data_IF_076858060154
#
_entry.id   IF_076858060154
#
_cell.length_a   1.000
_cell.length_b   1.000
_cell.length_c   1.000
_cell.angle_alpha   90.00
_cell.angle_beta   90.00
_cell.angle_gamma   90.00
#
_symmetry.space_group_name_H-M   'P 1'
#
loop_
_entity.id
_entity.type
_entity.pdbx_description
1 polymer ?
#
# COMPACT_ATOMS: atom_id res chain seq x y z
N UNK A 1 -24.35 -19.85 -2.55
CA UNK A 1 -24.04 -19.19 -1.35
C UNK A 1 -23.30 -18.77 -1.53
N UNK A 2 -22.63 -17.35 -2.08
CA UNK A 2 -21.64 -16.62 -1.89
C UNK A 2 -21.00 -16.86 -0.66
N UNK A 3 -20.07 -16.92 -0.29
CA UNK A 3 -18.62 -17.33 1.39
C UNK A 3 -18.95 -15.74 1.58
N UNK A 4 -19.81 -15.05 2.40
CA UNK A 4 -19.74 -13.78 3.04
C UNK A 4 -17.79 -13.40 3.06
N UNK A 5 -16.90 -13.25 2.17
CA UNK A 5 -15.33 -12.90 2.84
C UNK A 5 -15.54 -11.68 3.20
N UNK A 6 -15.28 -12.04 4.62
CA UNK A 6 -15.21 -10.67 5.68
C UNK A 6 -13.71 -10.54 5.46
N UNK A 7 -12.92 -8.79 4.97
CA UNK A 7 -11.76 -8.37 5.93
C UNK A 7 -11.95 -8.24 6.92
N UNK A 8 -10.87 -9.06 7.33
CA UNK A 8 -10.23 -8.92 8.63
C UNK A 8 -9.54 -7.63 8.87
N UNK A 9 -9.05 -7.20 9.61
CA UNK A 9 -8.84 -5.61 10.04
C UNK A 9 -8.49 -5.84 11.26
N UNK A 10 -7.17 -5.44 11.58
CA UNK A 10 -6.59 -4.73 13.49
C UNK A 10 -6.65 -3.44 13.83
N UNK A 11 -7.29 -3.45 14.50
CA UNK A 11 -7.75 -1.50 15.08
C UNK A 11 -7.24 -1.48 16.90
N UNK A 12 -6.20 -0.65 16.47
CA UNK A 12 -5.20 -0.15 17.89
C UNK A 12 -6.39 1.16 18.57
N UNK A 13 -7.52 0.62 19.27
CA UNK A 13 -7.65 1.60 20.59
C UNK A 13 -7.91 1.57 21.34
N UNK A 14 -7.68 2.37 22.37
CA UNK A 14 -8.36 2.72 24.05
C UNK A 14 -9.16 2.50 24.61
N UNK A 15 -9.87 3.49 23.56
CA UNK A 15 -11.27 3.86 24.04
C UNK A 15 -12.68 2.92 23.85
N UNK A 16 -12.63 2.21 24.50
CA UNK A 16 -13.72 0.89 24.06
C UNK A 16 -15.14 1.41 23.97
N UNK A 17 -15.31 2.66 24.80
CA UNK A 17 -16.66 3.05 24.37
C UNK A 17 -17.87 3.53 23.06
N UNK A 18 -16.55 3.68 22.07
CA UNK A 18 -16.76 4.23 20.61
C UNK A 18 -16.86 2.86 19.49
N UNK A 19 -16.33 1.63 20.43
CA UNK A 19 -15.87 0.45 19.55
C UNK A 19 -17.30 -0.12 18.26
N UNK A 20 -18.14 -0.11 19.27
CA UNK A 20 -19.91 -0.98 19.01
C UNK A 20 -20.25 -0.06 17.98
N UNK A 21 -20.24 1.27 17.60
CA UNK A 21 -20.43 1.66 16.76
C UNK A 21 -19.82 1.15 15.07
N UNK A 22 -18.45 1.78 15.38
CA UNK A 22 -17.54 1.62 14.49
C UNK A 22 -17.75 0.23 14.00
N UNK A 23 -18.03 -0.60 14.81
CA UNK A 23 -18.40 -2.45 14.27
C UNK A 23 -19.19 -2.30 13.10
N UNK A 24 -20.46 -1.85 13.40
CA UNK A 24 -21.96 -1.89 12.76
C UNK A 24 -21.53 -1.10 11.49
N UNK A 25 -20.64 -0.18 11.21
CA UNK A 25 -20.20 0.88 10.47
C UNK A 25 -19.34 -0.23 9.10
N UNK A 26 -18.37 -0.47 9.72
CA UNK A 26 -17.26 -1.79 9.67
C UNK A 26 -18.09 -2.92 8.99
N UNK A 27 -18.97 -3.79 9.36
CA UNK A 27 -20.21 -4.94 9.02
C UNK A 27 -20.75 -4.57 8.35
N UNK A 28 -21.03 -3.38 7.56
CA UNK A 28 -22.10 -3.66 6.47
C UNK A 28 -21.12 -3.13 5.60
N UNK A 29 -19.65 -2.86 5.31
CA UNK A 29 -18.66 -2.64 4.54
C UNK A 29 -17.90 -4.22 3.94
N UNK A 30 -18.37 -5.39 4.63
CA UNK A 30 -17.51 -6.52 4.66
C UNK A 30 -16.46 -6.57 5.44
N UNK A 31 -16.37 -5.60 6.76
CA UNK A 31 -14.82 -5.97 7.61
C UNK A 31 -15.06 -6.12 8.95
N UNK A 32 -14.55 -7.44 9.52
CA UNK A 32 -14.20 -7.66 10.95
C UNK A 32 -13.12 -7.07 11.73
N UNK A 33 -13.43 -6.22 12.15
CA UNK A 33 -12.35 -5.19 12.95
C UNK A 33 -12.01 -6.31 14.40
N UNK A 34 -10.74 -6.57 14.29
CA UNK A 34 -9.93 -7.28 15.60
C UNK A 34 -9.24 -6.28 16.44
N UNK A 35 -10.39 -5.94 17.91
CA UNK A 35 -9.57 -4.62 18.11
C UNK A 35 -8.32 -5.34 19.51
N UNK A 36 -7.24 -4.36 19.19
CA UNK A 36 -6.36 -4.46 20.64
C UNK A 36 -6.80 -2.90 21.40
N UNK A 37 -6.25 -2.92 22.35
CA UNK A 37 -6.43 -1.97 23.03
C UNK A 37 -4.99 -1.01 24.08
N UNK A 38 -4.05 -1.65 22.85
CA UNK A 38 -2.48 -1.08 23.03
C UNK A 38 -1.74 -1.82 22.06
N UNK A 39 -0.40 -1.23 21.95
CA UNK A 39 0.13 -2.09 20.58
C UNK A 39 0.95 -3.49 21.15
N UNK A 40 1.05 -3.67 22.33
CA UNK A 40 2.13 -4.80 22.59
C UNK A 40 0.94 -6.06 22.32
N UNK A 41 -0.60 -5.30 22.58
CA UNK A 41 -1.76 -6.41 22.06
C UNK A 41 -2.08 -6.73 21.00
N UNK A 42 -1.57 -6.03 20.10
CA UNK A 42 -1.25 -6.16 18.42
C UNK A 42 -0.39 -6.01 18.21
N UNK A 43 0.54 -5.90 18.15
CA UNK A 43 2.08 -6.76 17.67
C UNK A 43 2.21 -8.51 18.43
N UNK A 44 1.74 -8.74 19.50
CA UNK A 44 1.32 -10.17 19.51
C UNK A 44 0.19 -10.58 18.79
N UNK A 45 -0.88 -10.04 18.40
CA UNK A 45 -1.85 -10.44 17.46
C UNK A 45 -1.32 -10.52 15.85
N UNK A 46 -0.42 -9.74 15.53
CA UNK A 46 0.04 -9.40 14.27
C UNK A 46 0.82 -10.35 14.29
N UNK A 47 2.37 -10.99 14.94
CA UNK A 47 3.17 -12.41 15.26
C UNK A 47 2.51 -13.42 14.89
N UNK A 48 1.23 -13.48 15.62
CA UNK A 48 0.41 -14.85 15.47
C UNK A 48 -0.77 -14.69 14.07
N UNK A 49 -0.87 -14.03 13.40
CA UNK A 49 -1.65 -13.69 12.14
C UNK A 49 -1.56 -12.99 11.32
N UNK A 50 -0.76 -12.55 11.18
CA UNK A 50 -0.23 -11.46 10.38
C UNK A 50 -0.79 -11.98 8.97
N UNK A 51 -0.92 -13.04 8.51
CA UNK A 51 -1.32 -13.63 7.01
C UNK A 51 -2.99 -12.98 6.77
N UNK A 52 -3.57 -13.38 8.18
CA UNK A 52 -5.14 -12.90 7.90
C UNK A 52 -5.83 -11.62 7.67
N UNK A 53 -5.06 -10.64 8.46
CA UNK A 53 -5.15 -8.99 8.29
C UNK A 53 -4.62 -8.58 6.93
N UNK A 54 -5.63 -7.84 6.70
CA UNK A 54 -6.02 -7.18 5.09
C UNK A 54 -5.68 -5.58 5.31
N UNK A 55 -5.79 -5.01 6.47
CA UNK A 55 -5.29 -3.57 6.94
C UNK A 55 -5.18 -3.12 8.28
N UNK A 56 -4.53 -2.50 9.11
CA UNK A 56 -4.22 -1.91 10.04
C UNK A 56 -5.09 -0.39 10.52
N UNK A 57 -5.41 -0.47 11.79
CA UNK A 57 -5.67 0.98 11.99
C UNK A 57 -5.69 1.29 13.22
N UNK A 58 -4.66 2.37 13.45
CA UNK A 58 -4.10 2.79 14.16
C UNK A 58 -4.80 4.04 14.87
N UNK A 59 -5.04 4.23 16.52
CA UNK A 59 -5.42 5.61 16.98
C UNK A 59 -3.98 6.43 16.76
N UNK A 60 -4.43 7.76 16.66
CA UNK A 60 -3.32 8.66 17.01
C UNK A 60 -2.19 8.49 18.22
N UNK A 61 -3.50 8.41 19.24
CA UNK A 61 -2.62 8.35 20.81
C UNK A 61 -2.97 7.03 21.15
N UNK A 62 -2.49 5.91 21.97
CA UNK A 62 -2.98 4.86 22.43
C UNK A 62 -2.17 4.27 23.38
N UNK A 63 -2.46 3.47 24.26
CA UNK A 63 -1.52 3.15 25.16
C UNK A 63 -0.31 1.78 24.16
N UNK A 64 0.90 1.62 24.66
CA UNK A 64 1.86 1.11 23.83
C UNK A 64 2.28 -0.21 24.69
N UNK A 65 2.23 -0.31 26.19
CA UNK A 65 2.07 -1.21 26.80
C UNK A 65 0.72 -1.70 27.51
N UNK A 66 0.19 -3.18 28.32
CA UNK A 66 -0.55 -3.32 28.54
C UNK A 66 -0.85 -2.67 30.27
N UNK A 67 0.42 -2.65 30.48
CA UNK A 67 0.67 -1.50 31.94
C UNK A 67 0.62 -0.29 31.88
N UNK A 68 0.60 0.33 30.59
CA UNK A 68 0.12 1.81 30.71
C UNK A 68 -0.91 2.91 30.90
N UNK A 69 -0.73 3.14 31.89
CA UNK A 69 -2.44 4.34 32.49
C UNK A 69 -3.02 4.82 31.43
N UNK A 70 -2.12 5.84 30.48
CA UNK A 70 -2.09 6.61 30.10
C UNK A 70 -1.74 6.17 28.69
N UNK A 71 -2.65 7.29 27.36
CA UNK A 71 -2.32 7.21 26.14
C UNK A 71 -0.61 7.77 25.41
N UNK A 72 -0.05 7.66 25.09
CA UNK A 72 1.31 7.93 24.30
C UNK A 72 0.95 9.10 23.19
N UNK A 73 1.79 10.21 23.47
CA UNK A 73 1.44 11.10 22.17
C UNK A 73 2.86 10.74 21.47
N UNK A 74 3.60 9.33 21.41
CA UNK A 74 4.44 9.18 20.96
C UNK A 74 4.41 8.09 20.10
N UNK A 75 2.90 7.51 20.13
CA UNK A 75 2.30 6.33 19.72
C UNK A 75 3.01 5.79 18.13
N UNK A 76 2.38 6.69 17.60
CA UNK A 76 2.45 6.66 16.09
C UNK A 76 3.93 6.64 15.30
N UNK A 77 4.69 7.25 16.43
CA UNK A 77 6.31 7.13 15.85
C UNK A 77 6.72 5.93 16.21
N UNK A 78 6.61 4.96 17.39
CA UNK A 78 7.20 4.24 17.97
C UNK A 78 6.35 3.09 17.04
N UNK A 79 5.00 2.93 16.60
CA UNK A 79 4.40 1.98 16.06
C UNK A 79 4.98 1.80 14.33
N UNK A 80 5.02 3.46 14.17
CA UNK A 80 5.36 3.06 12.72
C UNK A 80 6.70 2.32 12.17
N UNK A 81 7.58 2.93 13.02
CA UNK A 81 9.33 1.57 13.01
C UNK A 81 8.39 0.25 13.30
N UNK A 82 8.33 -0.10 14.31
CA UNK A 82 8.03 -1.61 14.44
C UNK A 82 7.02 -1.98 12.99
N UNK A 83 6.37 -1.42 12.70
CA UNK A 83 5.47 -1.60 11.50
C UNK A 83 6.52 -2.15 10.09
N UNK A 84 7.23 -1.17 10.27
CA UNK A 84 8.42 -1.28 9.28
C UNK A 84 9.09 -2.40 9.52
N UNK A 85 9.70 -2.31 10.56
CA UNK A 85 10.69 -4.06 10.78
C UNK A 85 9.46 -5.14 10.45
N UNK A 86 8.46 -5.01 11.08
CA UNK A 86 7.23 -6.51 10.96
C UNK A 86 7.22 -6.36 9.32
N UNK A 87 7.00 -5.69 8.25
CA UNK A 87 6.94 -5.73 7.60
C UNK A 87 8.04 -6.10 6.05
N UNK A 88 9.02 -5.76 7.00
CA UNK A 88 10.33 -6.21 6.09
C UNK A 88 10.75 -7.55 6.52
N UNK A 89 10.43 -8.25 8.08
CA UNK A 89 10.49 -9.60 8.22
C UNK A 89 10.20 -10.61 7.81
N UNK A 90 8.21 -10.26 7.54
CA UNK A 90 7.56 -11.23 6.68
C UNK A 90 7.37 -10.83 5.26
N UNK A 91 8.25 -9.89 5.23
CA UNK A 91 8.14 -9.31 3.66
C UNK A 91 7.20 -9.73 2.49
N UNK A 92 5.29 -8.70 3.55
CA UNK A 92 4.48 -8.61 3.11
C UNK A 92 3.85 -7.09 3.88
N UNK A 93 3.58 -6.27 3.26
CA UNK A 93 2.63 -5.10 3.47
C UNK A 93 1.40 -5.08 3.50
N UNK A 94 1.22 -4.66 4.77
CA UNK A 94 -0.49 -4.44 5.22
C UNK A 94 -0.75 -2.65 5.17
N UNK A 95 -1.67 -2.64 4.21
CA UNK A 95 -2.04 -1.09 4.46
C UNK A 95 -2.60 -0.58 5.74
N UNK A 96 -1.90 0.90 6.31
CA UNK A 96 -2.45 0.79 7.60
C UNK A 96 -2.70 2.36 7.92
N UNK A 97 -3.58 2.58 8.50
CA UNK A 97 -4.48 3.82 8.51
C UNK A 97 -4.64 4.74 10.12
N UNK A 98 -4.47 5.68 9.88
CA UNK A 98 -5.01 6.49 11.37
C UNK A 98 -6.03 7.05 11.59
N UNK A 99 -6.73 6.41 12.39
CA UNK A 99 -8.15 7.32 12.55
C UNK A 99 -8.21 8.40 14.31
N UNK A 100 -8.43 8.92 14.35
CA UNK A 100 -7.96 10.15 15.53
C UNK A 100 -9.04 10.71 15.97
N UNK A 101 -9.36 11.45 16.93
CA UNK A 101 -10.38 11.94 17.56
C UNK A 101 -9.66 13.77 17.67
N UNK A 102 -8.47 13.62 17.45
CA UNK A 102 -7.25 14.63 17.49
C UNK A 102 -7.56 15.84 16.41
N UNK A 103 -7.15 17.12 16.11
CA UNK A 103 -7.15 17.68 14.95
C UNK A 103 -5.53 17.62 14.57
N UNK A 104 -5.31 17.83 12.80
CA UNK A 104 -4.35 17.37 12.35
C UNK A 104 -3.07 18.13 12.47
N UNK A 105 -2.87 19.18 13.42
CA UNK A 105 -1.48 20.44 13.51
C UNK A 105 -1.07 19.05 14.65
N UNK A 106 -1.17 18.43 15.77
CA UNK A 106 -0.63 17.72 17.10
C UNK A 106 0.33 16.28 15.92
N UNK A 107 -0.25 15.89 15.07
CA UNK A 107 0.72 14.77 14.34
C UNK A 107 1.59 14.99 12.82
N UNK A 108 1.40 16.67 12.25
CA UNK A 108 1.45 16.44 11.83
C UNK A 108 3.13 16.53 11.21
N UNK A 109 4.25 16.07 12.26
CA UNK A 109 5.03 16.21 12.02
C UNK A 109 5.95 14.48 11.95
N UNK A 110 4.90 13.39 12.64
CA UNK A 110 5.52 12.12 12.44
C UNK A 110 4.52 11.61 11.22
N UNK A 111 4.03 12.91 10.65
CA UNK A 111 2.98 12.02 9.19
C UNK A 111 3.77 12.50 8.29
N UNK A 112 4.29 13.72 8.83
CA UNK A 112 5.45 14.23 7.65
C UNK A 112 6.89 13.30 7.42
N UNK A 113 7.66 12.84 8.51
CA UNK A 113 8.25 11.49 8.53
C UNK A 113 7.87 10.62 7.67
N UNK A 114 6.92 10.02 8.06
CA UNK A 114 6.46 8.37 7.54
C UNK A 114 5.99 9.30 5.88
N UNK A 115 5.28 10.06 5.16
CA UNK A 115 4.93 10.51 4.30
C UNK A 115 5.98 10.64 2.65
N UNK A 116 7.12 11.33 4.02
CA UNK A 116 7.93 11.71 2.85
C UNK A 116 9.24 10.50 1.75
N UNK A 117 9.17 9.53 2.83
CA UNK A 117 9.88 8.05 1.64
C UNK A 117 9.12 7.00 1.28
N UNK A 118 7.65 6.60 1.82
CA UNK A 118 6.89 5.71 1.58
C UNK A 118 6.27 6.17 0.32
N UNK A 119 5.74 7.31 0.85
CA UNK A 119 4.24 7.63 -0.22
C UNK A 119 4.85 8.19 -1.72
N UNK A 120 6.07 8.32 -1.66
CA UNK A 120 6.83 8.09 -3.52
C UNK A 120 6.72 7.36 -4.12
N UNK A 121 6.51 6.15 -3.34
CA UNK A 121 6.57 4.93 -3.90
C UNK A 121 4.65 4.35 -4.20
N UNK A 122 3.91 4.53 -3.48
CA UNK A 122 2.42 4.00 -3.12
C UNK A 122 1.49 4.69 -4.09
N UNK A 123 0.33 3.94 -4.52
CA UNK A 123 -1.53 5.05 -4.31
C UNK A 123 -1.29 5.38 -3.35
N UNK A 124 -2.08 6.93 -3.00
CA UNK A 124 -2.53 7.35 -2.26
C UNK A 124 -3.15 6.84 -1.38
N UNK A 125 -3.73 5.79 -1.57
CA UNK A 125 -4.89 5.20 -0.85
C UNK A 125 -4.44 4.09 0.35
N UNK A 126 -3.25 3.47 0.13
CA UNK A 126 -2.42 2.56 0.81
C UNK A 126 -2.18 3.03 2.07
N UNK A 127 -1.85 4.09 2.52
CA UNK A 127 -1.93 4.85 3.93
C UNK A 127 -0.17 5.35 3.72
N UNK A 128 0.37 5.83 4.90
CA UNK A 128 -0.68 6.07 6.07
C UNK A 128 -1.52 7.60 5.58
N UNK A 129 -3.00 6.82 5.85
CA UNK A 129 -3.70 8.29 5.39
C UNK A 129 -4.67 8.56 6.67
N UNK A 130 -4.85 9.48 7.04
CA UNK A 130 -5.14 10.09 8.64
C UNK A 130 -7.28 10.11 8.10
N UNK A 131 -7.63 9.87 8.97
CA UNK A 131 -9.40 10.17 9.35
C UNK A 131 -9.25 10.42 10.45
N UNK A 132 -10.16 11.42 10.80
CA UNK A 132 -10.58 12.20 11.90
C UNK A 132 -11.99 11.37 12.47
N UNK A 133 -12.54 11.08 13.74
CA UNK A 133 -13.65 10.41 14.48
C UNK A 133 -14.62 11.35 14.14
N UNK A 134 -15.73 11.21 13.89
CA UNK A 134 -17.37 11.82 13.97
C UNK A 134 -16.90 12.56 13.10
N UNK A 135 -16.06 13.00 11.96
CA UNK A 135 -15.99 14.32 11.06
C UNK A 135 -16.87 13.68 9.78
N UNK A 136 -17.69 14.47 9.33
CA UNK A 136 -18.04 14.61 7.45
C UNK A 136 -17.13 15.53 6.89
N UNK A 137 -17.07 14.73 5.80
CA UNK A 137 -16.67 15.24 4.73
C UNK A 137 -17.77 15.46 3.43
N UNK A 138 -17.74 16.32 2.79
CA UNK A 138 -18.60 16.93 1.70
C UNK A 138 -18.30 15.87 0.25
N UNK A 139 -18.27 15.08 -0.03
CA UNK A 139 -18.04 14.47 -1.19
C UNK A 139 -19.49 14.76 -2.09
N UNK A 140 -19.58 15.17 -3.09
CA UNK A 140 -20.24 15.28 -4.14
C UNK A 140 -21.98 15.96 -3.70
N UNK A 141 -21.87 17.07 -3.03
CA UNK A 141 -22.62 17.67 -2.35
C UNK A 141 -23.27 17.06 -1.32
N UNK A 142 -22.81 15.96 -0.61
CA UNK A 142 -23.54 14.67 0.56
C UNK A 142 -22.38 14.76 1.47
N UNK A 143 -23.18 15.07 2.87
CA UNK A 143 -22.13 14.71 3.71
C UNK A 143 -21.67 12.91 4.10
N UNK A 144 -20.32 12.91 3.98
CA UNK A 144 -20.30 11.34 4.54
C UNK A 144 -19.30 11.77 5.64
N UNK A 145 -19.75 10.42 6.58
CA UNK A 145 -18.76 10.16 7.54
C UNK A 145 -17.44 9.81 7.19
N UNK A 146 -16.28 10.60 7.62
CA UNK A 146 -14.58 10.11 7.61
C UNK A 146 -14.54 8.59 7.60
N UNK A 147 -15.23 7.69 8.82
CA UNK A 147 -15.06 6.72 9.14
C UNK A 147 -15.73 5.74 7.64
N UNK A 148 -16.86 6.06 7.28
CA UNK A 148 -17.05 5.52 6.06
C UNK A 148 -16.47 5.22 4.65
N UNK A 149 -16.03 6.22 4.62
CA UNK A 149 -14.64 7.14 3.29
C UNK A 149 -13.34 5.82 4.31
N UNK A 150 -13.02 5.63 5.68
CA UNK A 150 -12.31 4.96 5.94
C UNK A 150 -12.46 3.48 5.40
N UNK A 151 -13.59 2.88 5.69
CA UNK A 151 -13.70 1.61 5.24
C UNK A 151 -14.09 1.65 3.77
N UNK A 152 -14.60 2.02 3.29
CA UNK A 152 -15.01 1.94 1.48
C UNK A 152 -13.39 1.79 0.84
N UNK A 153 -12.45 2.52 1.53
CA UNK A 153 -10.90 3.02 1.27
C UNK A 153 -10.14 1.05 1.30
N UNK A 154 -10.32 0.64 2.89
CA UNK A 154 -9.81 -0.43 3.31
C UNK A 154 -10.46 -1.74 2.32
N UNK A 155 -11.69 -1.74 2.39
CA UNK A 155 -12.42 -2.68 1.18
C UNK A 155 -11.81 -2.25 -0.34
N UNK A 156 -11.72 -1.59 -0.88
CA UNK A 156 -10.79 -1.27 -2.04
C UNK A 156 -9.44 -1.77 -2.17
N UNK A 157 -8.70 -1.36 -1.08
CA UNK A 157 -7.14 -1.84 -1.46
C UNK A 157 -6.82 -3.16 -0.73
N UNK A 158 -7.98 -3.76 0.16
CA UNK A 158 -7.95 -5.40 0.74
C UNK A 158 -8.15 -6.25 -0.11
N UNK A 159 -8.78 -5.73 -1.84
CA UNK A 159 -9.50 -6.63 -2.54
C UNK A 159 -7.66 -6.40 -3.97
N UNK A 160 -7.19 -5.76 -3.31
CA UNK A 160 -5.33 -5.54 -4.36
C UNK A 160 -4.27 -5.85 -2.92
N UNK A 161 -4.10 -7.06 -2.34
CA UNK A 161 -3.28 -7.13 -1.39
C UNK A 161 -2.32 -7.57 -2.03
N UNK A 162 -2.43 -8.38 -2.92
CA UNK A 162 -1.03 -9.15 -3.77
C UNK A 162 -0.46 -8.19 -4.87
N UNK A 163 -1.08 -7.19 -5.34
CA UNK A 163 -0.36 -5.54 -5.90
C UNK A 163 0.25 -5.08 -4.72
N UNK A 164 -0.31 -4.52 -3.93
CA UNK A 164 0.04 -3.90 -2.98
C UNK A 164 2.11 -4.73 -2.46
N UNK A 165 1.76 -5.98 -2.06
CA UNK A 165 2.74 -6.62 -1.78
C UNK A 165 4.06 -7.04 -2.66
N UNK A 166 3.51 -6.75 -4.23
CA UNK A 166 4.47 -6.57 -5.07
C UNK A 166 5.39 -5.40 -5.34
N UNK A 167 4.47 -4.39 -4.86
CA UNK A 167 4.77 -3.05 -5.50
C UNK A 167 6.09 -2.58 -3.69
N UNK A 168 5.47 -3.20 -2.23
CA UNK A 168 6.12 -3.18 -1.39
C UNK A 168 7.75 -3.75 -1.46
N UNK A 169 7.89 -5.25 -2.03
CA UNK A 169 8.90 -5.75 -2.89
C UNK A 169 10.07 -5.02 -3.36
N UNK A 170 9.28 -4.43 -4.14
CA UNK A 170 10.13 -4.12 -5.14
C UNK A 170 9.88 -2.41 -5.79
N UNK A 171 9.63 -1.64 -4.44
CA UNK A 171 9.80 -0.41 -4.18
C UNK A 171 11.09 0.20 -5.20
N UNK A 172 11.99 -0.30 -4.67
CA UNK A 172 13.08 0.27 -5.39
C UNK A 172 12.91 0.17 -6.78
N UNK A 173 12.16 -0.52 -7.88
CA UNK A 173 12.13 -0.91 -8.99
C UNK A 173 10.89 0.11 -9.48
N UNK A 174 10.14 0.24 -8.51
CA UNK A 174 8.93 1.07 -9.14
C UNK A 174 9.45 2.56 -8.65
N UNK A 175 10.33 2.78 -7.75
CA UNK A 175 10.64 4.41 -7.58
C UNK A 175 11.03 5.06 -9.30
N UNK A 176 11.49 4.57 -10.14
CA UNK A 176 12.17 4.37 -10.77
C UNK A 176 10.79 4.41 -12.16
N UNK A 177 9.99 4.01 -12.31
CA UNK A 177 8.68 4.14 -13.23
C UNK A 177 7.41 4.64 -12.99
N UNK A 178 7.43 5.03 -14.00
CA UNK A 178 5.95 5.95 -14.13
C UNK A 178 6.17 7.21 -14.95
N UNK A 179 4.94 7.88 -14.68
CA UNK A 179 4.60 9.43 -14.76
C UNK A 179 5.55 10.23 -13.91
N UNK A 180 6.72 11.30 -14.35
CA UNK A 180 7.47 12.18 -13.82
C UNK A 180 8.68 11.68 -12.72
N UNK A 181 8.87 10.14 -13.56
CA UNK A 181 9.72 9.43 -13.11
C UNK A 181 11.04 9.32 -14.19
N UNK A 182 12.41 8.96 -13.86
CA UNK A 182 13.09 8.96 -14.57
C UNK A 182 12.68 8.01 -16.22
N UNK A 183 12.24 6.80 -15.95
CA UNK A 183 11.64 6.13 -16.80
C UNK A 183 9.89 6.21 -16.70
N UNK A 184 9.70 7.95 -17.44
CA UNK A 184 8.00 8.13 -17.73
C UNK A 184 7.35 7.44 -18.14
N UNK A 185 7.59 5.84 -18.50
CA UNK A 185 6.34 5.01 -19.03
C UNK A 185 5.84 4.96 -18.38
N UNK A 186 4.36 5.13 -18.15
CA UNK A 186 3.23 4.14 -17.24
C UNK A 186 2.89 3.12 -17.93
N UNK A 187 3.07 2.88 -18.94
CA UNK A 187 3.03 1.24 -19.36
C UNK A 187 3.70 0.15 -19.07
N UNK A 188 5.23 0.67 -18.81
CA UNK A 188 6.02 -0.02 -18.09
C UNK A 188 5.79 -0.45 -17.00
N UNK A 189 5.48 0.76 -15.89
CA UNK A 189 4.90 0.45 -14.36
C UNK A 189 4.16 -0.37 -14.62
N UNK A 190 2.72 -0.49 -15.78
CA UNK A 190 1.81 -1.41 -15.79
C UNK A 190 2.63 -3.35 -15.88
N UNK A 191 3.34 -2.77 -16.59
CA UNK A 191 3.89 -3.90 -17.22
C UNK A 191 4.26 -4.92 -16.34
N UNK A 192 5.43 -4.11 -15.65
CA UNK A 192 6.47 -5.02 -14.47
C UNK A 192 5.57 -5.05 -13.17
N UNK A 193 4.36 -4.57 -13.36
CA UNK A 193 3.29 -4.35 -11.84
C UNK A 193 2.92 -6.32 -12.45
N UNK A 194 2.18 -6.12 -13.62
CA UNK A 194 1.33 -7.32 -13.72
C UNK A 194 1.86 -8.58 -13.82
N UNK A 195 3.57 -8.57 -14.26
CA UNK A 195 4.49 -9.44 -14.80
C UNK A 195 4.36 -9.93 -13.39
N UNK A 196 5.48 -8.94 -11.85
CA UNK A 196 5.50 -9.47 -10.92
C UNK A 196 4.14 -9.83 -10.05
N UNK A 197 2.97 -9.59 -10.15
CA UNK A 197 1.42 -10.14 -9.74
C UNK A 197 1.46 -11.44 -10.31
N UNK A 198 1.89 -11.65 -11.75
CA UNK A 198 1.58 -13.34 -11.91
C UNK A 198 2.43 -13.72 -11.28
N UNK A 199 3.63 -13.95 -11.47
CA UNK A 199 5.14 -14.15 -10.61
C UNK A 199 4.58 -14.99 -8.93
N UNK A 200 4.16 -13.82 -8.67
CA UNK A 200 4.04 -13.81 -6.87
C UNK A 200 2.44 -15.04 -6.65
N UNK A 201 1.25 -14.15 -7.62
CA UNK A 201 0.45 -14.83 -7.41
C UNK A 201 -0.67 -15.87 -8.79
N UNK A 202 0.35 -16.31 -8.83
CA UNK A 202 -0.15 -17.23 -10.61
C UNK A 202 -1.60 -17.72 -10.38
N UNK A 203 -2.21 -17.70 -8.94
CA UNK A 203 -3.58 -18.38 -9.11
C UNK A 203 -4.92 -17.22 -9.77
N UNK A 204 -4.07 -16.02 -9.25
CA UNK A 204 -5.10 -14.62 -9.83
C UNK A 204 -4.98 -14.55 -11.15
N UNK A 205 -3.80 -14.65 -12.07
CA UNK A 205 -3.00 -14.22 -12.74
C UNK A 205 -2.62 -15.19 -14.23
N UNK A 206 -3.51 -16.64 -14.21
CA UNK A 206 -3.34 -17.91 -14.97
C UNK A 206 -3.13 -17.24 -16.48
N UNK A 207 -3.84 -16.30 -17.11
CA UNK A 207 -3.66 -15.85 -18.73
C UNK A 207 -2.17 -15.55 -18.82
N UNK A 208 -1.85 -14.59 -17.63
CA UNK A 208 -0.76 -14.19 -18.30
C UNK A 208 0.88 -14.40 -18.03
N UNK A 209 0.67 -15.94 -17.31
CA UNK A 209 2.28 -16.26 -16.99
C UNK A 209 2.26 -16.93 -18.38
N UNK A 210 1.26 -17.42 -19.58
CA UNK A 210 1.64 -17.51 -20.70
C UNK A 210 1.83 -16.81 -21.57
N UNK A 211 1.64 -15.45 -21.44
CA UNK A 211 2.14 -14.18 -22.45
C UNK A 211 3.51 -14.08 -22.64
N UNK A 212 4.34 -14.40 -22.86
CA UNK A 212 6.03 -13.56 -22.94
C UNK A 212 5.95 -12.46 -23.35
N UNK A 213 5.15 -11.65 -23.78
CA UNK A 213 5.10 -10.59 -24.26
C UNK A 213 5.11 -9.43 -23.26
N UNK A 214 4.64 -9.72 -21.99
CA UNK A 214 4.83 -8.87 -20.94
C UNK A 214 6.46 -8.01 -20.51
N UNK A 215 7.14 -8.94 -20.56
CA UNK A 215 8.54 -9.06 -20.09
C UNK A 215 9.20 -8.14 -21.52
N UNK A 216 9.16 -8.36 -22.55
CA UNK A 216 9.71 -8.53 -23.37
C UNK A 216 8.96 -6.51 -23.72
N UNK A 217 8.10 -6.41 -23.49
CA UNK A 217 7.37 -5.32 -23.36
C UNK A 217 8.16 -3.91 -22.30
N UNK A 218 8.33 -4.57 -20.87
CA UNK A 218 9.41 -3.82 -20.27
C UNK A 218 10.83 -3.63 -20.44
N UNK A 219 11.00 -4.72 -21.76
CA UNK A 219 12.97 -4.49 -21.97
C UNK A 219 12.63 -3.29 -23.32
N UNK A 220 11.73 -3.48 -23.84
CA UNK A 220 11.27 -2.12 -24.81
C UNK A 220 11.19 -0.84 -24.31
N UNK A 221 10.52 -0.82 -23.09
CA UNK A 221 10.65 0.59 -22.26
C UNK A 221 11.84 0.64 -22.03
N UNK A 222 12.26 0.05 -20.99
CA UNK A 222 14.01 0.17 -20.46
C UNK A 222 14.79 0.69 -21.51
N UNK A 223 14.95 0.21 -23.43
CA UNK A 223 15.73 0.79 -23.86
C UNK A 223 15.37 1.81 -24.42
N UNK A 224 13.89 2.39 -25.06
CA UNK A 224 13.31 3.84 -25.02
C UNK A 224 13.77 4.91 -24.04
N UNK A 225 13.62 4.41 -22.64
CA UNK A 225 14.55 5.16 -21.37
C UNK A 225 15.97 5.26 -21.75
N UNK A 226 16.83 4.55 -22.08
CA UNK A 226 17.84 4.83 -22.52
C UNK A 226 18.43 5.42 -23.63
N UNK A 227 17.97 4.91 -24.71
CA UNK A 227 17.90 6.16 -25.80
C UNK A 227 17.54 7.53 -25.44
N UNK A 228 16.46 7.60 -24.59
CA UNK A 228 16.54 9.58 -24.40
C UNK A 228 17.33 9.58 -23.30
N UNK A 229 17.66 9.19 -22.50
CA UNK A 229 18.88 9.63 -21.98
C UNK A 229 20.10 9.99 -23.31
N UNK A 230 20.50 9.49 -24.32
CA UNK A 230 21.39 9.48 -24.83
C UNK A 230 22.55 8.02 -24.23
N UNK A 231 21.99 7.01 -24.33
CA UNK A 231 22.64 5.29 -23.70
C UNK A 231 22.56 4.85 -25.11
N UNK A 232 21.58 4.63 -25.64
CA UNK A 232 21.61 3.82 -26.68
C UNK A 232 21.11 4.34 -27.70
N UNK A 233 22.38 4.75 -29.02
CA UNK A 233 21.92 4.99 -29.95
C UNK A 233 20.27 4.85 -31.04
N UNK A 234 20.45 5.93 -31.83
CA UNK A 234 18.94 6.13 -32.39
C UNK A 234 18.81 4.78 -33.37
N UNK A 235 19.93 4.42 -34.26
CA UNK A 235 20.12 3.20 -34.98
C UNK A 235 19.43 1.60 -34.82
N UNK A 236 19.49 1.48 -33.34
CA UNK A 236 19.03 0.29 -32.96
C UNK A 236 17.21 0.54 -32.68
N UNK A 237 16.89 1.77 -33.19
CA UNK A 237 15.60 1.92 -33.93
C UNK A 237 15.04 1.08 -35.13
N UNK A 238 14.07 0.42 -35.60
CA UNK A 238 13.39 0.39 -36.93
C UNK A 238 12.64 1.57 -37.47
N UNK A 239 12.72 2.10 -38.74
CA UNK A 239 11.66 3.21 -39.04
C UNK A 239 10.21 3.20 -38.32
N UNK A 240 9.98 2.44 -38.09
CA UNK A 240 8.54 2.65 -37.35
C UNK A 240 9.09 2.78 -35.33
N UNK A 241 10.03 2.52 -35.19
CA UNK A 241 10.32 3.45 -34.11
C UNK A 241 10.20 2.10 -32.78
N UNK A 242 10.62 0.40 -33.74
CA UNK A 242 10.30 -0.88 -32.55
C UNK A 242 12.03 -0.63 -32.43
N UNK A 243 12.49 -1.43 -31.62
CA UNK A 243 13.62 -1.36 -31.40
C UNK A 243 14.26 -2.99 -31.61
N UNK A 244 15.51 -3.22 -32.70
CA UNK A 244 15.80 -3.91 -32.72
C UNK A 244 16.68 -4.78 -31.64
N UNK A 245 15.87 -5.61 -30.54
CA UNK A 245 16.39 -5.70 -29.09
C UNK A 245 17.27 -6.56 -29.21
N UNK A 246 18.00 -8.00 -29.83
CA UNK A 246 19.00 -8.25 -29.95
C UNK A 246 20.41 -7.53 -29.86
N UNK A 247 20.06 -6.56 -30.97
CA UNK A 247 21.67 -5.39 -30.98
C UNK A 247 21.54 -4.74 -30.03
N UNK A 248 20.22 -4.29 -29.56
CA UNK A 248 20.62 -2.93 -28.43
C UNK A 248 20.90 -3.73 -27.67
N UNK A 249 20.60 -5.13 -27.18
CA UNK A 249 21.12 -6.19 -25.87
C UNK A 249 22.48 -6.17 -25.85
N UNK A 250 23.10 -6.42 -27.04
CA UNK A 250 24.40 -6.72 -27.42
C UNK A 250 25.52 -5.31 -27.00
N UNK A 251 24.50 -3.88 -27.67
CA UNK A 251 25.31 -3.04 -26.91
C UNK A 251 25.24 -2.71 -25.77
N UNK A 252 24.01 -2.97 -25.04
CA UNK A 252 24.27 -2.60 -23.63
C UNK A 252 25.05 -3.32 -22.60
N UNK A 253 25.32 -4.56 -23.14
CA UNK A 253 26.32 -5.43 -22.35
C UNK A 253 27.92 -5.44 -22.52
N UNK A 254 27.80 -4.40 -23.39
CA UNK A 254 29.86 -4.16 -23.69
C UNK A 254 30.13 -5.15 -24.66
#
# INVERSE_FOLDING_TARGET
MREETFYKVLWVEDDLSIIQGYQIIAESKDIELDVATNWEEAEEKLRINFKEYSAIILDAQCKIKKADTVASKLFLGHVSVRLSRIFGEKHKFIPWYVLSAGTMDDFSIVLELIYTEERQNFDSLWGPMKYIKAKDEEIDGKKVAQEEILFDNIRRVASSTGINTVLFRHSDVFKYLGEGRVFGYIKARTYMLKMLSALYYPEENLNFVYEGNPLRKVIEYLFRGANKFGLLPDDFFDTNGHIVSLDASRFMAG
#
